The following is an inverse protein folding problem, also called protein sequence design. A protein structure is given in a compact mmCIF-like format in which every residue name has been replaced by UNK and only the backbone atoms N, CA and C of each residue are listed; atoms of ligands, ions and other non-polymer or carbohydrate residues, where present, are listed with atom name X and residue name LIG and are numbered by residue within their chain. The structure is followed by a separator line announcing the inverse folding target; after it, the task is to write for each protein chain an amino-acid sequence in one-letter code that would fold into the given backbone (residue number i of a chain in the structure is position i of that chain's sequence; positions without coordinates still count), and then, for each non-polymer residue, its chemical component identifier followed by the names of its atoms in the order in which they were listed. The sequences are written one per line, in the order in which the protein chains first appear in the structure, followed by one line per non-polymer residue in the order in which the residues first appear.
data_IF_500303000766
#
_entry.id   IF_500303000766
#
_cell.length_a   1.000
_cell.length_b   1.000
_cell.length_c   1.000
_cell.angle_alpha   90.00
_cell.angle_beta   90.00
_cell.angle_gamma   90.00
#
_symmetry.space_group_name_H-M   'P 1'
#
loop_
_entity.id
_entity.type
_entity.pdbx_description
1 polymer ?
#
# COMPACT_ATOMS: atom_id res chain seq x y z
N UNK A 1 -13.15 -22.85 1.06
CA UNK A 1 -13.65 -21.27 0.63
C UNK A 1 -12.83 -20.63 1.94
N UNK A 2 -11.98 -19.54 1.06
CA UNK A 2 -10.67 -18.85 1.80
C UNK A 2 -10.22 -18.20 0.94
N UNK A 3 -10.13 -18.30 -0.88
CA UNK A 3 -9.34 -17.40 -1.93
C UNK A 3 -9.71 -16.48 -2.12
N UNK A 4 -11.17 -16.23 -1.71
CA UNK A 4 -11.32 -15.06 -2.14
C UNK A 4 -11.25 -14.11 -1.16
N UNK A 5 -11.04 -13.55 0.33
CA UNK A 5 -10.50 -13.13 1.97
C UNK A 5 -8.81 -12.95 1.85
N UNK A 6 -8.20 -14.32 1.54
CA UNK A 6 -7.37 -13.95 0.95
C UNK A 6 -6.51 -12.72 -0.09
N UNK A 7 -7.11 -12.84 -0.91
CA UNK A 7 -6.60 -11.70 -2.21
C UNK A 7 -7.18 -10.57 -1.87
N UNK A 8 -8.20 -10.39 -1.55
CA UNK A 8 -8.94 -9.17 -0.87
C UNK A 8 -7.86 -8.08 -0.22
N UNK A 9 -7.53 -9.10 1.17
CA UNK A 9 -6.42 -9.01 1.70
C UNK A 9 -4.98 -8.32 1.31
N UNK A 10 -4.65 -9.31 0.15
CA UNK A 10 -3.62 -9.23 -0.45
C UNK A 10 -3.68 -7.47 -1.47
N UNK A 11 -4.67 -7.82 -2.12
CA UNK A 11 -5.43 -6.48 -2.87
C UNK A 11 -5.23 -5.07 -1.96
N UNK A 12 -5.71 -4.93 -0.84
CA UNK A 12 -5.81 -3.93 0.18
C UNK A 12 -4.62 -3.71 0.77
N UNK A 13 -3.24 -4.66 0.78
CA UNK A 13 -2.07 -4.51 1.12
C UNK A 13 -1.35 -3.82 0.31
N UNK A 14 -1.55 -4.80 -1.22
CA UNK A 14 -0.72 -3.74 -2.95
C UNK A 14 -1.23 -2.40 -2.63
N UNK A 15 -2.80 -1.71 -2.26
CA UNK A 15 -3.25 -0.61 -2.41
C UNK A 15 -2.35 0.17 -1.76
N UNK A 16 -2.29 -0.04 -0.16
CA UNK A 16 -1.39 0.66 0.90
C UNK A 16 -0.26 1.34 0.44
N UNK A 17 0.58 -0.36 -0.15
CA UNK A 17 2.39 0.02 -0.46
C UNK A 17 2.10 0.92 -1.69
N UNK A 18 1.05 1.16 -2.61
CA UNK A 18 1.39 1.98 -3.92
C UNK A 18 1.30 3.33 -3.09
N UNK A 19 -0.03 3.37 -2.06
CA UNK A 19 -0.58 4.64 -1.82
C UNK A 19 0.90 5.54 -1.06
N UNK A 20 1.62 4.64 -0.10
CA UNK A 20 2.57 5.31 0.73
C UNK A 20 3.38 5.74 -0.46
N UNK A 21 3.87 4.94 -1.52
CA UNK A 21 5.09 5.41 -2.81
C UNK A 21 4.06 6.81 -3.95
N UNK A 22 3.08 7.03 -3.49
CA UNK A 22 2.46 8.07 -3.85
C UNK A 22 2.00 9.62 -3.10
N UNK A 23 2.48 9.05 -1.69
CA UNK A 23 1.75 10.34 -0.68
C UNK A 23 2.69 11.15 -0.34
N UNK A 24 4.01 10.97 -0.74
CA UNK A 24 4.67 12.26 -0.19
C UNK A 24 4.55 12.94 -1.86
N UNK A 25 4.03 12.80 -3.08
CA UNK A 25 4.09 13.25 -4.26
C UNK A 25 5.21 12.94 -5.30
N UNK A 26 6.54 12.50 -4.47
CA UNK A 26 7.88 12.37 -5.48
C UNK A 26 7.62 10.55 -5.25
N UNK A 27 7.47 9.77 -6.62
CA UNK A 27 7.66 8.74 -6.65
C UNK A 27 8.81 8.30 -7.00
N UNK A 28 9.86 7.59 -6.35
CA UNK A 28 11.49 7.58 -6.58
C UNK A 28 11.58 6.09 -7.10
N UNK A 29 12.48 5.88 -7.89
CA UNK A 29 12.54 5.29 -8.98
C UNK A 29 13.10 3.69 -7.74
N UNK A 30 13.57 3.86 -6.36
CA UNK A 30 14.07 2.66 -5.70
C UNK A 30 12.41 2.40 -4.67
N UNK A 31 11.77 2.99 -4.43
CA UNK A 31 10.33 2.81 -3.62
C UNK A 31 9.45 1.64 -5.03
N UNK A 32 9.53 2.31 -6.30
CA UNK A 32 8.94 1.69 -7.42
C UNK A 32 9.67 0.61 -7.27
N UNK A 33 11.38 0.35 -7.46
CA UNK A 33 11.74 -0.82 -7.32
C UNK A 33 11.69 -2.23 -6.45
N UNK A 34 11.84 -1.68 -5.10
CA UNK A 34 11.06 -1.94 -4.09
C UNK A 34 10.11 -2.92 -3.76
N UNK A 35 9.02 -1.68 -4.22
CA UNK A 35 7.37 -2.69 -4.39
C UNK A 35 7.45 -3.94 -5.59
N UNK A 36 8.06 -3.33 -6.54
CA UNK A 36 8.15 -4.27 -7.70
C UNK A 36 8.47 -5.44 -7.33
N UNK A 37 9.62 -5.45 -6.57
CA UNK A 37 10.24 -6.49 -5.79
C UNK A 37 9.80 -7.70 -4.92
N UNK A 38 9.19 -6.71 -4.17
CA UNK A 38 7.66 -7.22 -2.70
C UNK A 38 6.64 -7.99 -3.64
N UNK A 39 6.21 -7.24 -4.45
CA UNK A 39 5.27 -7.92 -5.67
C UNK A 39 5.44 -9.02 -6.21
N UNK A 40 6.80 -9.59 -6.44
CA UNK A 40 7.47 -10.68 -6.91
C UNK A 40 7.58 -11.56 -6.19
N UNK A 41 7.56 -11.37 -4.99
CA UNK A 41 7.51 -11.96 -3.55
C UNK A 41 6.64 -12.81 -3.32
N UNK A 42 5.22 -11.81 -3.65
CA UNK A 42 3.85 -12.36 -3.05
C UNK A 42 3.38 -13.31 -3.86
N UNK A 43 2.28 -14.10 -3.70
CA UNK A 43 1.32 -14.76 -4.54
C UNK A 43 0.51 -14.14 -4.86
N UNK A 44 0.16 -14.07 -6.10
CA UNK A 44 -0.61 -13.66 -7.34
C UNK A 44 -1.73 -14.18 -7.44
N UNK A 45 -2.81 -14.08 -7.16
CA UNK A 45 -4.13 -14.61 -8.11
C UNK A 45 -5.11 -14.26 -8.49
N UNK A 46 -4.68 -12.67 -9.22
CA UNK A 46 -5.73 -12.26 -9.37
C UNK A 46 -5.98 -12.49 -10.95
N UNK A 47 -7.12 -12.92 -11.76
CA UNK A 47 -7.32 -12.33 -13.26
C UNK A 47 -6.32 -10.99 -13.61
N UNK A 48 -6.70 -9.65 -13.48
CA UNK A 48 -5.70 -8.74 -13.40
C UNK A 48 -4.25 -9.28 -13.31
N UNK A 49 -3.31 -8.95 -14.24
CA UNK A 49 -1.80 -8.91 -14.15
C UNK A 49 -1.38 -7.73 -13.56
N UNK A 50 -0.29 -8.26 -12.38
CA UNK A 50 0.35 -7.49 -11.38
C UNK A 50 0.97 -5.66 -12.14
N UNK A 51 0.97 -5.52 -13.17
CA UNK A 51 1.28 -4.38 -14.01
C UNK A 51 -0.12 -3.87 -14.60
N UNK A 52 -1.52 -4.24 -14.88
CA UNK A 52 -2.15 -3.18 -15.21
C UNK A 52 -2.77 -3.21 -13.95
N UNK A 53 -2.76 -3.99 -12.66
CA UNK A 53 -3.33 -3.79 -11.78
C UNK A 53 -2.69 -2.20 -10.52
N UNK A 54 -1.25 -2.70 -10.86
CA UNK A 54 -0.30 -1.51 -10.65
C UNK A 54 -0.79 -0.34 -11.46
N UNK A 55 -0.81 -0.32 -12.43
CA UNK A 55 -1.15 1.12 -13.35
C UNK A 55 -2.45 1.76 -12.48
N UNK A 56 -3.74 1.20 -12.58
CA UNK A 56 -5.13 1.16 -12.32
C UNK A 56 -4.88 1.43 -10.96
N UNK A 57 -4.45 0.57 -10.24
CA UNK A 57 -4.01 1.23 -8.70
C UNK A 57 -3.15 2.88 -8.19
N UNK A 58 -2.36 3.11 -9.14
CA UNK A 58 -1.12 4.47 -8.82
C UNK A 58 -2.44 5.48 -9.38
N UNK A 59 -3.24 4.99 -10.58
CA UNK A 59 -3.94 6.22 -10.96
C UNK A 59 -5.18 7.03 -10.02
N UNK A 60 -5.39 5.90 -9.18
CA UNK A 60 -6.38 5.92 -7.89
C UNK A 60 -5.76 6.24 -7.08
N UNK A 61 -4.32 6.33 -6.56
CA UNK A 61 -3.77 6.61 -5.34
C UNK A 61 -3.18 8.08 -5.41
N UNK A 62 -2.63 8.36 -6.75
CA UNK A 62 -2.53 9.68 -7.34
C UNK A 62 -3.79 10.79 -7.08
N UNK A 63 -5.46 10.07 -7.38
CA UNK A 63 -5.98 10.86 -7.06
C UNK A 63 -7.05 10.97 -5.99
N UNK A 64 -6.34 10.22 -5.26
CA UNK A 64 -7.17 10.28 -3.92
C UNK A 64 -6.22 11.17 -2.95
N UNK A 65 -4.71 11.45 -3.41
CA UNK A 65 -3.73 12.36 -2.98
C UNK A 65 -3.74 13.56 -3.38
N UNK A 66 -4.40 13.94 -4.55
CA UNK A 66 -4.72 15.14 -4.79
C UNK A 66 -6.00 15.91 -4.17
N UNK A 67 -7.19 14.71 -3.48
CA UNK A 67 -8.39 14.88 -3.14
C UNK A 67 -7.73 14.72 -1.50
N UNK A 68 -7.06 15.17 -1.15
CA UNK A 68 -7.15 14.77 0.48
C UNK A 68 -7.88 13.73 1.30
N UNK A 69 -7.49 12.51 0.40
CA UNK A 69 -8.52 11.71 0.20
C UNK A 69 -7.54 10.30 0.96
N UNK A 70 -6.69 10.61 0.92
CA UNK A 70 -5.18 10.07 1.78
C UNK A 70 -5.69 8.92 2.87
N UNK A 71 -6.33 9.67 3.91
CA UNK A 71 -6.71 8.77 5.33
C UNK A 71 -7.98 8.55 4.91
N UNK A 72 -8.91 8.73 4.25
CA UNK A 72 -10.07 7.59 3.99
C UNK A 72 -9.75 6.20 3.15
N UNK A 73 -8.59 6.37 2.02
CA UNK A 73 -8.03 5.89 1.64
C UNK A 73 -7.28 4.34 2.32
N UNK A 74 -6.54 4.70 3.49
CA UNK A 74 -5.78 3.92 4.44
C UNK A 74 -7.14 3.22 5.59
N UNK A 75 -8.01 3.92 5.60
CA UNK A 75 -8.51 3.46 6.44
C UNK A 75 -9.65 2.28 6.15
N UNK A 76 -10.48 2.87 4.79
CA UNK A 76 -11.10 1.94 3.79
C UNK A 76 -10.13 0.43 3.61
N UNK A 77 -9.08 0.77 3.37
CA UNK A 77 -7.98 -0.62 3.00
C UNK A 77 -7.31 -1.39 4.27
N UNK A 78 -7.14 -0.34 5.93
CA UNK A 78 -6.98 -1.60 6.61
C UNK A 78 -8.14 -2.07 7.40
N UNK A 79 -9.45 -1.66 7.07
CA UNK A 79 -10.38 -2.57 7.44
C UNK A 79 -10.73 -3.96 6.73
N UNK A 80 -10.10 -3.95 5.63
CA UNK A 80 -10.02 -4.66 4.82
C UNK A 80 -8.99 -6.21 4.99
N UNK A 81 -8.37 -5.46 5.79
CA UNK A 81 -7.05 -6.75 6.73
C UNK A 81 -7.80 -6.96 8.34
N UNK A 82 -7.98 -7.99 7.74
CA UNK A 82 -8.76 -9.07 8.81
C UNK A 82 -7.75 -9.82 9.84
N UNK A 83 -6.33 -10.62 9.03
CA UNK A 83 -5.31 -11.26 9.56
C UNK A 83 -4.66 -10.10 9.84
N UNK A 84 -3.97 -10.49 11.50
CA UNK A 84 -3.39 -9.95 12.29
C UNK A 84 -1.94 -9.65 11.15
N UNK A 85 -1.34 -10.96 10.72
CA UNK A 85 -0.12 -10.95 9.88
C UNK A 85 -0.05 -10.12 8.61
N UNK A 86 -1.38 -9.97 8.20
CA UNK A 86 -1.84 -9.03 7.07
C UNK A 86 -1.08 -7.00 7.51
N UNK A 87 -1.74 -7.17 8.54
CA UNK A 87 -2.25 -5.83 9.28
C UNK A 87 -0.63 -5.49 10.31
N UNK A 88 0.14 -6.39 10.34
CA UNK A 88 1.58 -6.53 10.70
C UNK A 88 2.82 -6.03 9.63
N UNK A 89 2.25 -6.74 8.80
CA UNK A 89 2.92 -6.57 6.88
C UNK A 89 2.65 -5.13 6.53
N UNK A 90 1.19 -4.89 6.57
CA UNK A 90 1.11 -3.56 5.93
C UNK A 90 2.10 -2.06 6.14
N UNK A 91 1.91 -2.67 7.76
CA UNK A 91 2.67 -1.38 8.41
C UNK A 91 4.36 -1.45 8.20
N UNK A 92 4.64 -2.75 8.34
CA UNK A 92 6.03 -3.17 8.01
C UNK A 92 6.65 -2.75 6.57
N UNK A 93 5.26 -2.89 5.31
CA UNK A 93 5.57 -2.47 3.94
C UNK A 93 5.60 -0.81 3.89
N UNK A 94 4.85 -0.02 4.80
CA UNK A 94 4.72 0.90 4.95
C UNK A 94 5.69 1.61 5.06
N UNK A 95 6.84 1.18 6.41
CA UNK A 95 8.09 1.57 6.93
C UNK A 95 9.35 1.64 5.92
N UNK A 96 8.94 0.24 5.29
CA UNK A 96 10.53 -0.28 4.59
C UNK A 96 10.19 0.27 2.99
N UNK A 97 8.76 0.87 2.62
CA UNK A 97 8.88 1.78 1.57
C UNK A 97 9.30 3.18 1.89
N UNK A 98 9.01 3.85 2.81
CA UNK A 98 9.14 5.15 3.16
C UNK A 98 10.77 5.31 3.73
N UNK A 99 11.37 4.07 3.87
CA UNK A 99 13.09 4.23 4.17
C UNK A 99 13.78 3.69 2.74
N UNK A 100 13.01 3.21 1.78
CA UNK A 100 13.69 2.76 0.41
C UNK A 100 14.73 3.49 0.05
N UNK A 101 14.51 5.07 0.01
CA UNK A 101 15.04 6.01 -0.64
C UNK A 101 16.01 6.86 0.90
N UNK A 102 15.74 6.97 1.94
CA UNK A 102 16.71 6.77 3.07
C UNK A 102 16.24 7.82 3.78
N UNK A 103 14.65 8.69 3.34
CA UNK A 103 14.55 9.66 4.97
C UNK A 103 13.36 9.53 4.11
N UNK A 104 12.48 9.43 5.48
CA UNK A 104 10.91 9.71 5.84
C UNK A 104 10.38 10.70 5.76
N UNK A 105 9.81 10.81 4.53
CA UNK A 105 9.22 12.62 5.00
C UNK A 105 7.72 12.66 5.92
N UNK A 106 7.31 14.02 5.71
CA UNK A 106 6.16 14.53 6.98
C UNK A 106 5.03 13.88 6.59
N UNK A 107 4.63 13.56 5.30
CA UNK A 107 3.54 13.21 4.27
C UNK A 107 3.48 11.94 4.74
N UNK A 108 4.64 10.90 4.49
CA UNK A 108 4.80 9.57 4.85
C UNK A 108 4.41 9.05 6.41
N UNK A 109 5.67 9.78 7.02
CA UNK A 109 5.37 9.82 8.51
C UNK A 109 3.72 9.90 8.90
N UNK A 110 3.03 10.72 8.29
CA UNK A 110 1.90 11.24 8.80
C UNK A 110 0.68 10.06 8.42
N UNK A 111 1.15 9.51 7.09
CA UNK A 111 0.53 8.14 6.58
C UNK A 111 0.55 6.76 7.52
N UNK A 112 1.82 6.70 7.87
CA UNK A 112 2.28 5.70 8.90
C UNK A 112 1.44 5.58 9.84
N UNK A 113 1.37 6.82 10.76
CA UNK A 113 0.45 6.80 11.97
C UNK A 113 -0.83 6.89 11.60
N UNK A 114 -1.33 7.19 10.17
CA UNK A 114 -2.81 6.88 10.28
C UNK A 114 -3.00 5.50 9.62
N UNK A 115 -2.21 4.70 9.29
CA UNK A 115 -2.02 3.45 9.18
C UNK A 115 -2.08 2.55 10.20
N UNK A 116 -1.15 2.72 11.27
CA UNK A 116 -0.89 2.32 12.84
C UNK A 116 -2.81 2.49 13.62
N UNK A 117 -2.90 3.57 13.48
CA UNK A 117 -4.03 3.97 14.20
C UNK A 117 -5.25 3.29 13.86
N UNK A 118 -5.51 3.02 12.19
CA UNK A 118 -6.49 2.40 11.66
C UNK A 118 -6.20 0.75 11.86
N UNK A 119 -5.58 -0.22 12.44
CA UNK A 119 -5.25 -0.98 11.96
C UNK A 119 -5.55 -1.84 14.03
N UNK A 120 -4.75 -1.06 14.68
CA UNK A 120 -4.75 -0.78 16.38
C UNK A 120 -6.47 -1.21 16.77
#
# INVERSE_FOLDING_TARGET
MGQCEDQMQRQALFDLALLFVVVDGVVDESEVTFMKNWLDSIPWSNPTSKEDYYQTTLSKCRHATENDGVEDFINHRANQLIDKEMKEQALKLANDISSADGEVDDAERKAIELLTTALG
#
